data_IF_045488587700
#
_entry.id   IF_045488587700
#
_cell.length_a   1.000
_cell.length_b   1.000
_cell.length_c   1.000
_cell.angle_alpha   90.00
_cell.angle_beta   90.00
_cell.angle_gamma   90.00
#
_symmetry.space_group_name_H-M   'P 1'
#
loop_
_entity.id
_entity.type
_entity.pdbx_description
1 polymer ?
#
# COMPACT_ATOMS: atom_id res chain seq x y z
N UNK A 1 41.09 8.93 22.95
CA UNK A 1 41.59 10.34 22.12
C UNK A 1 39.99 10.29 21.28
N UNK A 2 39.86 9.19 20.86
CA UNK A 2 38.44 9.07 19.74
C UNK A 2 37.60 9.16 20.17
N UNK A 3 36.99 9.62 21.55
CA UNK A 3 35.79 9.93 22.29
C UNK A 3 35.39 11.34 22.76
N UNK A 4 36.73 11.75 22.85
CA UNK A 4 37.42 13.38 22.96
C UNK A 4 36.64 14.03 21.90
N UNK A 5 37.51 13.78 20.92
CA UNK A 5 37.15 14.47 19.58
C UNK A 5 35.51 14.51 18.99
N UNK A 6 35.13 13.19 19.53
CA UNK A 6 33.38 13.13 19.28
C UNK A 6 32.89 14.32 20.30
N UNK A 7 33.05 14.08 21.79
CA UNK A 7 32.91 15.21 22.36
C UNK A 7 33.01 16.73 22.32
N UNK A 8 34.08 16.92 21.25
CA UNK A 8 34.03 18.76 21.26
C UNK A 8 33.42 18.63 19.60
N UNK A 9 33.02 17.72 18.77
CA UNK A 9 32.34 18.26 17.75
C UNK A 9 31.01 18.13 18.36
N UNK A 10 30.23 17.95 19.16
CA UNK A 10 28.79 17.76 19.53
C UNK A 10 28.64 18.98 20.42
N UNK A 11 29.64 19.74 20.61
CA UNK A 11 29.21 21.13 21.71
C UNK A 11 28.57 22.05 20.81
N UNK A 12 27.26 22.63 21.10
CA UNK A 12 26.86 23.83 20.58
C UNK A 12 27.36 24.64 20.15
N UNK A 13 27.32 25.31 18.35
CA UNK A 13 27.95 25.98 17.80
C UNK A 13 27.95 27.67 18.27
N UNK A 14 26.27 27.87 18.91
CA UNK A 14 25.83 29.22 20.18
C UNK A 14 25.12 28.65 20.81
N UNK A 15 24.78 30.02 21.74
CA UNK A 15 24.02 29.89 22.84
C UNK A 15 22.40 29.67 22.20
N UNK A 16 21.50 29.05 22.91
CA UNK A 16 20.26 28.86 22.73
C UNK A 16 19.65 30.09 22.88
N UNK A 17 18.80 30.58 21.46
CA UNK A 17 18.00 32.36 21.35
C UNK A 17 16.28 31.93 21.76
N UNK A 18 15.93 31.92 22.74
CA UNK A 18 14.24 31.32 22.34
C UNK A 18 13.62 32.47 21.31
N UNK A 19 13.03 31.97 19.73
CA UNK A 19 12.33 32.87 19.24
C UNK A 19 11.45 33.03 20.14
N UNK A 20 11.01 34.67 20.09
CA UNK A 20 9.79 35.38 20.94
C UNK A 20 8.57 35.02 19.71
N UNK A 21 7.48 34.04 20.52
CA UNK A 21 6.32 33.94 19.46
C UNK A 21 5.48 35.00 19.30
N UNK A 22 5.60 35.74 18.34
CA UNK A 22 4.83 37.10 18.07
C UNK A 22 3.65 36.68 18.18
N UNK A 23 2.12 37.21 18.85
CA UNK A 23 0.86 36.71 18.93
C UNK A 23 0.55 36.94 17.84
N UNK A 24 0.01 36.05 17.00
CA UNK A 24 -0.74 35.60 15.88
C UNK A 24 -1.52 36.93 15.82
N UNK A 25 -1.84 38.34 14.85
CA UNK A 25 -2.75 39.41 14.68
C UNK A 25 -4.14 38.21 14.59
N UNK A 26 -4.92 39.18 14.88
CA UNK A 26 -6.63 38.88 14.94
C UNK A 26 -7.03 38.40 13.47
N UNK A 27 -7.81 37.63 13.24
CA UNK A 27 -8.37 37.44 11.85
C UNK A 27 -8.75 38.71 10.81
N UNK A 28 -8.33 38.73 9.82
CA UNK A 28 -8.73 39.46 8.85
C UNK A 28 -10.75 39.73 8.81
N UNK A 29 -11.24 40.87 9.17
CA UNK A 29 -12.89 40.63 9.40
C UNK A 29 -13.14 40.40 7.85
N UNK A 30 -13.22 40.76 6.96
CA UNK A 30 -13.25 40.24 5.51
C UNK A 30 -12.49 38.86 4.81
N UNK A 31 -13.55 38.31 5.21
CA UNK A 31 -13.16 36.49 4.30
C UNK A 31 -13.48 36.74 3.38
N UNK A 32 -12.17 36.87 1.93
CA UNK A 32 -13.08 37.06 1.09
C UNK A 32 -12.90 35.55 0.16
N UNK A 33 -13.74 35.37 0.34
CA UNK A 33 -14.15 33.87 -0.56
C UNK A 33 -13.45 33.71 -1.88
N UNK A 34 -12.08 32.69 -1.93
CA UNK A 34 -11.71 32.46 -3.36
C UNK A 34 -13.04 32.46 -4.50
N UNK A 35 -13.06 32.79 -5.74
CA UNK A 35 -13.74 32.24 -6.48
C UNK A 35 -13.72 30.53 -6.63
N UNK A 36 -15.10 30.40 -6.71
CA UNK A 36 -14.77 28.56 -6.40
C UNK A 36 -13.71 28.09 -8.18
N UNK A 37 -13.25 27.41 -7.28
CA UNK A 37 -12.13 26.50 -8.81
C UNK A 37 -13.16 26.14 -10.01
N UNK A 38 -13.26 26.72 -11.11
CA UNK A 38 -14.01 25.84 -11.95
C UNK A 38 -13.12 24.97 -11.98
N UNK A 39 -13.25 23.86 -11.87
CA UNK A 39 -12.70 22.10 -12.03
C UNK A 39 -13.05 21.80 -13.23
N UNK A 40 -12.55 22.48 -14.48
CA UNK A 40 -12.89 22.06 -15.53
C UNK A 40 -12.65 20.54 -15.79
N UNK A 41 -13.29 19.85 -16.23
CA UNK A 41 -13.08 18.35 -15.61
C UNK A 41 -11.77 17.86 -17.16
N UNK A 42 -10.82 18.15 -16.46
CA UNK A 42 -9.87 17.49 -18.15
C UNK A 42 -10.28 16.07 -17.93
N UNK A 43 -10.45 16.26 -19.26
CA UNK A 43 -10.45 14.78 -19.47
C UNK A 43 -9.08 14.02 -19.74
N UNK A 44 -8.47 13.51 -18.53
CA UNK A 44 -7.46 12.82 -18.33
C UNK A 44 -7.69 11.62 -18.97
N UNK A 45 -6.92 10.95 -20.30
CA UNK A 45 -7.09 9.67 -20.25
C UNK A 45 -6.21 9.03 -19.54
N UNK A 46 -6.57 8.89 -18.27
CA UNK A 46 -6.45 7.88 -17.02
C UNK A 46 -6.84 6.71 -17.80
N UNK A 47 -5.96 6.11 -18.30
CA UNK A 47 -6.62 4.47 -18.96
C UNK A 47 -5.32 3.63 -18.07
N UNK A 48 -6.13 2.91 -16.95
CA UNK A 48 -5.46 2.21 -16.13
C UNK A 48 -4.21 1.40 -16.59
N UNK A 49 -3.17 1.21 -16.76
CA UNK A 49 -1.87 0.59 -17.00
C UNK A 49 -2.60 -0.85 -17.39
N UNK A 50 -2.48 -1.29 -18.26
CA UNK A 50 -2.66 -2.77 -18.64
C UNK A 50 -1.82 -3.43 -17.96
N UNK A 51 -2.22 -4.56 -16.91
CA UNK A 51 -1.88 -5.29 -15.56
C UNK A 51 -0.43 -6.23 -16.25
N UNK A 52 0.48 -4.85 -15.84
CA UNK A 52 2.04 -5.86 -16.36
C UNK A 52 2.21 -6.73 -15.51
N UNK A 53 2.58 -8.14 -16.34
CA UNK A 53 3.26 -9.30 -16.02
C UNK A 53 4.37 -9.07 -15.14
N UNK A 54 4.66 -9.43 -14.01
CA UNK A 54 6.39 -9.36 -14.41
C UNK A 54 7.19 -10.37 -14.70
N UNK A 55 8.33 -10.06 -15.10
CA UNK A 55 9.04 -11.31 -15.69
C UNK A 55 9.16 -12.49 -14.64
N UNK A 56 9.08 -13.88 -15.06
CA UNK A 56 8.58 -15.11 -15.15
C UNK A 56 9.66 -15.21 -13.23
N UNK A 57 10.72 -14.64 -13.80
CA UNK A 57 11.99 -14.97 -12.65
C UNK A 57 11.70 -14.25 -10.98
N UNK A 58 11.19 -13.04 -11.27
CA UNK A 58 10.62 -12.54 -10.43
C UNK A 58 9.44 -12.56 -9.52
N UNK A 59 8.62 -13.17 -10.66
CA UNK A 59 7.43 -14.14 -10.02
C UNK A 59 7.55 -14.97 -9.20
N UNK A 60 8.41 -16.20 -9.93
CA UNK A 60 8.80 -17.62 -8.96
C UNK A 60 9.65 -16.84 -7.44
N UNK A 61 10.26 -16.34 -7.99
CA UNK A 61 11.12 -15.72 -6.43
C UNK A 61 9.88 -15.21 -5.65
N UNK A 62 8.82 -14.27 -6.11
CA UNK A 62 8.00 -13.96 -5.27
C UNK A 62 7.54 -14.89 -4.29
N UNK A 63 6.37 -15.63 -5.07
CA UNK A 63 5.90 -16.97 -4.70
C UNK A 63 6.31 -18.38 -3.68
N UNK A 64 7.51 -17.55 -3.18
CA UNK A 64 8.85 -18.36 -2.87
C UNK A 64 8.68 -19.67 -3.42
N UNK A 65 9.08 -20.22 -4.68
CA UNK A 65 9.22 -21.40 -5.16
C UNK A 65 10.32 -21.36 -5.11
N UNK A 66 10.91 -22.22 -3.93
CA UNK A 66 12.30 -22.86 -3.97
C UNK A 66 12.87 -23.40 -4.74
N UNK A 67 14.21 -22.65 -5.43
CA UNK A 67 15.33 -21.95 -5.02
C UNK A 67 15.48 -20.43 -5.09
N UNK A 68 13.89 -19.78 -5.49
CA UNK A 68 13.95 -18.21 -6.19
C UNK A 68 14.75 -17.64 -5.32
N UNK A 69 14.25 -17.87 -4.27
CA UNK A 69 14.85 -16.62 -2.98
C UNK A 69 16.55 -15.86 -2.76
N UNK A 70 17.62 -17.20 -3.33
CA UNK A 70 18.79 -16.90 -3.82
C UNK A 70 19.09 -15.63 -4.83
N UNK A 71 18.24 -15.89 -5.55
CA UNK A 71 18.16 -15.55 -6.89
C UNK A 71 17.79 -13.44 -6.67
N UNK A 72 16.67 -13.40 -5.83
CA UNK A 72 16.45 -12.07 -5.86
C UNK A 72 16.73 -11.49 -5.04
N UNK A 73 17.91 -11.78 -3.76
CA UNK A 73 19.01 -10.74 -3.69
C UNK A 73 19.55 -10.78 -4.77
N UNK A 74 20.47 -11.10 -5.52
CA UNK A 74 21.45 -11.70 -6.14
C UNK A 74 21.09 -10.74 -7.49
N UNK A 75 19.63 -10.73 -7.62
CA UNK A 75 18.91 -9.65 -8.85
C UNK A 75 18.66 -8.61 -8.39
N UNK A 76 18.74 -8.01 -6.78
CA UNK A 76 18.22 -6.84 -6.54
C UNK A 76 19.76 -6.19 -5.96
N UNK A 77 20.86 -7.20 -5.93
CA UNK A 77 22.06 -6.74 -5.89
C UNK A 77 22.75 -6.28 -7.41
N UNK A 78 22.04 -6.66 -8.68
CA UNK A 78 22.25 -5.90 -9.53
C UNK A 78 21.40 -4.46 -10.20
N UNK A 79 20.26 -4.73 -9.67
CA UNK A 79 19.19 -3.41 -9.09
C UNK A 79 20.37 -2.23 -9.01
N UNK A 80 21.28 -2.84 -7.70
CA UNK A 80 21.62 -1.10 -7.15
C UNK A 80 22.76 -0.40 -7.80
N UNK A 81 23.13 -1.16 -8.76
CA UNK A 81 24.34 -0.43 -9.66
C UNK A 81 23.18 0.26 -11.20
N UNK A 82 22.36 0.00 -11.48
CA UNK A 82 21.44 0.28 -12.23
C UNK A 82 20.24 0.96 -11.82
N UNK A 83 20.26 1.33 -10.35
CA UNK A 83 18.77 2.13 -9.65
C UNK A 83 18.71 3.63 -10.07
N UNK A 84 19.77 4.02 -10.17
CA UNK A 84 19.83 5.07 -10.76
C UNK A 84 19.32 5.72 -11.97
N UNK A 85 20.10 4.69 -12.92
CA UNK A 85 19.72 4.73 -14.58
C UNK A 85 18.22 4.43 -14.85
N UNK A 86 17.80 3.67 -14.29
CA UNK A 86 16.91 3.24 -14.80
C UNK A 86 15.58 2.35 -13.60
N UNK A 87 15.06 3.34 -13.01
CA UNK A 87 14.93 4.01 -11.55
C UNK A 87 12.95 3.65 -11.51
N UNK A 88 12.81 3.78 -13.01
CA UNK A 88 11.01 3.45 -13.75
C UNK A 88 10.73 2.07 -13.66
N UNK A 89 11.83 1.34 -13.78
CA UNK A 89 11.75 -0.06 -14.22
C UNK A 89 11.83 -0.32 -13.05
N UNK A 90 12.73 -0.48 -12.51
CA UNK A 90 12.94 -1.41 -10.58
C UNK A 90 11.92 -0.72 -9.87
N UNK A 91 11.67 0.21 -9.56
CA UNK A 91 10.56 0.51 -9.18
C UNK A 91 9.04 -0.27 -9.42
N UNK A 92 8.80 -0.14 -10.83
CA UNK A 92 7.94 -1.15 -11.72
C UNK A 92 7.44 -2.19 -10.73
N UNK A 93 8.90 -3.12 -11.35
CA UNK A 93 8.97 -4.38 -10.44
C UNK A 93 8.82 -4.69 -9.48
N UNK A 94 9.30 -3.81 -8.71
CA UNK A 94 9.44 -3.80 -6.89
C UNK A 94 7.73 -4.02 -6.76
N UNK A 95 6.70 -2.85 -7.26
CA UNK A 95 5.19 -2.97 -6.95
C UNK A 95 4.80 -4.33 -7.35
N UNK A 96 5.34 -4.53 -8.58
CA UNK A 96 4.60 -5.81 -9.02
C UNK A 96 4.68 -6.88 -7.79
N UNK A 97 5.62 -6.87 -7.83
CA UNK A 97 6.10 -8.08 -6.89
C UNK A 97 5.59 -7.94 -5.02
N UNK A 98 5.64 -6.55 -4.67
CA UNK A 98 4.13 -6.41 -3.72
C UNK A 98 3.25 -7.07 -4.12
N UNK A 99 2.82 -6.71 -5.20
CA UNK A 99 0.71 -6.77 -5.41
C UNK A 99 0.78 -8.24 -5.38
N UNK A 100 2.26 -8.81 -5.86
CA UNK A 100 1.85 -10.83 -5.75
C UNK A 100 2.23 -11.20 -4.14
N UNK A 101 2.65 -10.58 -3.94
CA UNK A 101 2.78 -11.11 -2.48
C UNK A 101 1.32 -10.73 -1.38
N UNK A 102 0.91 -9.61 -1.55
CA UNK A 102 -0.15 -9.17 -1.30
C UNK A 102 -1.37 -10.60 -1.84
N UNK A 103 -1.59 -10.48 -3.00
CA UNK A 103 -2.59 -11.53 -3.76
C UNK A 103 -2.52 -12.98 -3.09
N UNK A 104 -0.66 -13.28 -3.13
CA UNK A 104 -0.72 -14.32 -2.17
C UNK A 104 -1.21 -14.45 -0.67
N UNK A 105 -1.07 -13.65 0.00
CA UNK A 105 -1.07 -13.43 1.13
C UNK A 105 -2.62 -13.48 1.68
N UNK A 106 -3.43 -12.64 1.01
CA UNK A 106 -5.05 -12.73 0.86
C UNK A 106 -5.60 -13.68 0.43
N UNK A 107 -4.92 -14.92 -0.29
CA UNK A 107 -5.09 -16.44 -0.92
C UNK A 107 -5.32 -17.24 0.21
N UNK A 108 -4.02 -16.82 1.15
CA UNK A 108 -4.25 -17.78 2.82
C UNK A 108 -5.59 -17.54 3.36
N UNK A 109 -6.30 -16.73 2.91
CA UNK A 109 -7.49 -16.89 3.91
C UNK A 109 -8.91 -17.10 3.10
N UNK A 110 -8.68 -17.66 1.78
CA UNK A 110 -9.38 -18.38 1.19
C UNK A 110 -10.14 -18.99 2.07
N UNK A 111 -11.37 -19.01 2.40
CA UNK A 111 -12.63 -20.57 2.93
C UNK A 111 -13.08 -21.07 1.87
N UNK A 112 -12.86 -22.59 2.44
CA UNK A 112 -13.68 -23.86 1.43
C UNK A 112 -14.47 -24.18 2.46
N UNK A 113 -15.73 -24.63 1.77
CA UNK A 113 -16.55 -25.47 2.04
C UNK A 113 -17.34 -24.98 3.48
N UNK A 114 -17.50 -23.41 3.00
CA UNK A 114 -18.63 -22.66 4.63
C UNK A 114 -20.15 -22.54 3.56
N UNK A 115 -20.95 -22.38 4.54
CA UNK A 115 -22.59 -22.06 4.37
C UNK A 115 -22.47 -20.76 4.58
N UNK A 116 -23.28 -19.92 3.55
CA UNK A 116 -23.51 -18.87 3.60
C UNK A 116 -24.45 -18.46 3.91
N UNK A 117 -25.56 -17.53 5.08
CA UNK A 117 -26.54 -17.71 5.65
C UNK A 117 -27.42 -16.54 5.02
N UNK A 118 -28.34 -16.52 4.46
CA UNK A 118 -29.19 -15.92 3.57
C UNK A 118 -30.03 -14.94 5.00
N UNK A 119 -29.63 -13.53 4.77
CA UNK A 119 -30.52 -12.60 5.50
C UNK A 119 -31.46 -11.71 4.44
N UNK A 120 -32.56 -11.62 4.48
CA UNK A 120 -33.06 -10.81 3.65
C UNK A 120 -32.56 -11.10 1.93
N UNK A 121 -32.19 -9.46 1.60
CA UNK A 121 -31.11 -9.64 0.42
C UNK A 121 -29.22 -9.88 0.71
N UNK A 122 -28.68 -10.12 1.61
CA UNK A 122 -27.43 -10.38 2.09
C UNK A 122 -27.62 -11.87 2.13
N UNK A 123 -26.30 -12.18 2.34
CA UNK A 123 -25.58 -13.35 2.78
C UNK A 123 -24.65 -12.94 3.80
N UNK A 124 -24.64 -13.71 4.94
CA UNK A 124 -23.67 -13.96 6.15
C UNK A 124 -22.77 -14.72 6.22
N UNK A 125 -21.48 -14.45 6.23
CA UNK A 125 -20.43 -15.44 6.20
C UNK A 125 -19.91 -15.40 7.47
N UNK A 126 -19.93 -16.64 8.73
CA UNK A 126 -18.75 -16.32 9.76
C UNK A 126 -17.75 -16.30 9.29
N UNK A 127 -16.83 -15.61 9.72
CA UNK A 127 -15.23 -15.51 9.46
C UNK A 127 -14.45 -15.36 10.92
N UNK A 128 -13.93 -16.64 11.42
CA UNK A 128 -13.26 -16.58 12.54
C UNK A 128 -12.40 -16.06 12.75
N UNK A 129 -11.53 -14.92 13.54
CA UNK A 129 -10.52 -14.21 14.01
C UNK A 129 -10.94 -12.91 12.79
N UNK A 130 -11.87 -12.69 12.42
CA UNK A 130 -11.91 -11.01 11.55
C UNK A 130 -11.58 -9.79 13.04
N UNK A 131 -12.09 -10.57 13.89
CA UNK A 131 -11.60 -8.86 14.83
C UNK A 131 -10.61 -8.97 15.35
N UNK A 132 -9.51 -9.57 15.03
CA UNK A 132 -7.91 -9.27 15.29
C UNK A 132 -7.20 -8.85 13.69
N UNK A 133 -8.33 -8.50 12.76
CA UNK A 133 -7.79 -7.40 11.71
C UNK A 133 -7.05 -8.79 10.50
N UNK A 134 -7.43 -9.71 10.98
CA UNK A 134 -6.86 -10.61 9.61
C UNK A 134 -7.59 -11.89 9.60
N UNK A 135 -8.09 -11.83 8.48
CA UNK A 135 -8.19 -11.17 7.34
C UNK A 135 -8.51 -9.33 7.48
N UNK A 136 -7.58 -8.81 7.16
CA UNK A 136 -8.32 -7.15 7.14
C UNK A 136 -9.62 -7.05 5.96
N UNK A 137 -10.73 -6.97 6.41
CA UNK A 137 -11.87 -6.66 5.52
C UNK A 137 -12.44 -5.06 5.79
N UNK A 138 -13.16 -4.55 4.98
CA UNK A 138 -13.59 -2.97 4.78
C UNK A 138 -15.13 -3.20 4.80
N UNK A 139 -15.95 -2.35 4.70
CA UNK A 139 -16.86 -2.13 4.05
C UNK A 139 -16.75 -1.62 2.36
N UNK A 140 -17.60 -2.59 1.72
CA UNK A 140 -17.22 -2.30 0.17
C UNK A 140 -16.28 -3.30 -0.64
N UNK A 141 -15.31 -4.34 0.37
CA UNK A 141 -14.72 -4.71 -0.22
C UNK A 141 -15.39 -6.04 -1.43
N UNK A 142 -14.46 -6.19 -2.53
CA UNK A 142 -15.31 -7.45 -3.12
C UNK A 142 -14.88 -8.74 -2.71
N UNK A 143 -15.89 -9.35 -2.15
CA UNK A 143 -15.25 -10.73 -2.33
C UNK A 143 -15.95 -11.87 -3.46
N UNK A 144 -15.60 -12.79 -4.00
CA UNK A 144 -15.65 -13.61 -5.23
C UNK A 144 -16.15 -14.95 -4.31
N UNK A 145 -17.19 -15.33 -4.21
CA UNK A 145 -17.75 -16.45 -4.22
C UNK A 145 -17.77 -17.79 -4.88
N UNK A 146 -18.32 -18.93 -4.96
CA UNK A 146 -18.00 -19.71 -5.98
C UNK A 146 -18.75 -21.20 -5.68
N UNK A 147 -20.08 -21.36 -6.05
CA UNK A 147 -21.24 -21.92 -5.68
C UNK A 147 -21.47 -23.09 -6.77
N UNK A 148 -21.28 -24.15 -6.79
CA UNK A 148 -21.13 -25.16 -8.23
C UNK A 148 -20.84 -24.75 -9.53
N UNK A 149 -19.57 -24.75 -9.38
CA UNK A 149 -18.79 -23.78 -10.50
C UNK A 149 -19.61 -22.60 -11.04
N UNK A 150 -20.50 -22.24 -10.46
CA UNK A 150 -20.76 -20.83 -10.45
C UNK A 150 -20.03 -19.64 -9.81
N UNK A 151 -19.48 -18.02 -10.18
CA UNK A 151 -18.73 -17.37 -9.39
C UNK A 151 -20.21 -16.24 -9.55
N UNK A 152 -20.25 -15.63 -8.33
CA UNK A 152 -20.53 -14.65 -8.12
C UNK A 152 -19.84 -13.50 -7.25
N UNK A 153 -19.49 -12.25 -7.34
CA UNK A 153 -18.97 -11.15 -7.18
C UNK A 153 -20.07 -10.61 -6.04
N UNK A 154 -19.54 -9.91 -4.94
CA UNK A 154 -20.57 -9.24 -3.99
C UNK A 154 -19.64 -7.98 -3.32
N UNK A 155 -20.53 -6.89 -2.50
CA UNK A 155 -19.62 -6.29 -1.53
C UNK A 155 -19.20 -6.83 -0.53
N UNK A 156 -18.51 -6.33 0.35
CA UNK A 156 -18.78 -6.81 2.00
C UNK A 156 -19.44 -5.56 2.71
N UNK A 157 -20.06 -6.13 3.53
CA UNK A 157 -21.07 -4.78 4.54
C UNK A 157 -21.53 -5.88 5.81
N UNK A 158 -20.99 -4.96 7.18
CA UNK A 158 -21.00 -4.94 8.50
C UNK A 158 -22.17 -5.33 9.19
N UNK A 159 -23.26 -6.36 9.60
CA UNK A 159 -24.24 -6.48 10.04
C UNK A 159 -23.80 -6.48 11.62
#
# INVERSE_FOLDING_TARGET
>A
PAQEVERETMKPVAPYTKTKKERRASEPLEVFEPPKPVVGVLKTKFGFPKRYTPERRVRDATLRLEPAMTNLANEMAVWGDSFETNYAKSMHTLLMAEELAMENSLRLYDMKNVSLRRRGQLYVLRVPGLAEARPSVLCGDKIRVTVDKKAFRGAVEFV
#
